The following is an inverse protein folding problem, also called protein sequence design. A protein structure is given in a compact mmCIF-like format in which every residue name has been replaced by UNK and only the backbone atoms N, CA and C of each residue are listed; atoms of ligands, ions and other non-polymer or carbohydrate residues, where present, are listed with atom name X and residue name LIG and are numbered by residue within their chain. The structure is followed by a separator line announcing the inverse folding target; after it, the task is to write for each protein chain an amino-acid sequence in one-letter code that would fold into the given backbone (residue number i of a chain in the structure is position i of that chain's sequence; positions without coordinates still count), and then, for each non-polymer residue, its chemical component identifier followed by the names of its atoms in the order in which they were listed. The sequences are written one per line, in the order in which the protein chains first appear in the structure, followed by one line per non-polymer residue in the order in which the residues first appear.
data_IF_355214602594
#
_entry.id   IF_355214602594
#
_cell.length_a   1.000
_cell.length_b   1.000
_cell.length_c   1.000
_cell.angle_alpha   90.00
_cell.angle_beta   90.00
_cell.angle_gamma   90.00
#
_symmetry.space_group_name_H-M   'P 1'
#
loop_
_entity.id
_entity.type
_entity.pdbx_description
1 polymer ?
#
# COMPACT_ATOMS: atom_id res chain seq x y z
N UNK A 1 40.05 10.32 -6.35
CA UNK A 1 39.60 9.39 -4.62
C UNK A 1 38.56 8.47 -5.32
N UNK A 2 39.41 7.19 -4.33
CA UNK A 2 38.88 5.91 -4.37
C UNK A 2 37.35 6.03 -3.33
N UNK A 3 36.24 5.47 -4.47
CA UNK A 3 34.98 5.67 -3.64
C UNK A 3 35.02 4.74 -2.73
N UNK A 4 34.48 4.50 -1.19
CA UNK A 4 34.18 4.09 -0.64
C UNK A 4 33.73 2.61 -0.68
N UNK A 5 33.91 1.51 -0.42
CA UNK A 5 33.36 0.94 -0.70
C UNK A 5 32.06 0.11 -0.29
N UNK A 6 31.04 -0.43 -1.19
CA UNK A 6 29.50 -0.31 -0.86
C UNK A 6 29.68 -1.92 0.50
N UNK A 7 27.84 -1.41 1.22
CA UNK A 7 28.66 -2.85 2.04
C UNK A 7 28.28 -4.20 1.32
N UNK A 8 29.00 -5.38 1.67
CA UNK A 8 29.00 -6.37 0.89
C UNK A 8 27.15 -7.31 1.15
N UNK A 9 26.71 -7.72 -0.06
CA UNK A 9 25.37 -8.42 0.31
C UNK A 9 24.29 -7.46 0.77
N UNK A 10 24.15 -6.29 0.14
CA UNK A 10 23.31 -5.32 1.02
C UNK A 10 21.79 -5.97 1.65
N UNK A 11 21.58 -6.92 0.79
CA UNK A 11 20.09 -7.29 1.02
C UNK A 11 19.77 -8.56 2.16
N UNK A 12 21.40 -9.02 1.98
CA UNK A 12 21.26 -9.63 3.61
C UNK A 12 21.75 -9.05 4.66
N UNK A 13 22.32 -7.60 4.52
CA UNK A 13 22.68 -6.67 5.58
C UNK A 13 21.38 -6.10 5.92
N UNK A 14 20.89 -5.65 4.93
CA UNK A 14 19.61 -4.68 5.28
C UNK A 14 18.59 -5.87 5.63
N UNK A 15 18.38 -6.77 5.66
CA UNK A 15 17.00 -8.21 6.17
C UNK A 15 17.49 -8.05 7.86
N UNK A 16 18.36 -7.75 8.38
CA UNK A 16 18.88 -8.07 9.79
C UNK A 16 18.16 -6.84 10.53
N UNK A 17 17.69 -5.83 9.72
CA UNK A 17 16.78 -4.46 10.13
C UNK A 17 15.83 -3.98 9.55
N UNK A 18 15.25 -5.51 9.78
CA UNK A 18 13.37 -5.80 9.62
C UNK A 18 13.06 -5.26 11.16
N UNK A 19 11.93 -4.07 10.74
CA UNK A 19 11.11 -3.76 11.75
C UNK A 19 10.26 -4.83 12.65
N UNK A 20 10.42 -4.35 14.17
CA UNK A 20 9.69 -5.68 14.87
C UNK A 20 8.29 -5.71 14.52
N UNK A 21 7.63 -7.33 14.16
CA UNK A 21 5.82 -7.28 14.15
C UNK A 21 5.61 -8.14 15.36
N UNK A 22 4.44 -7.25 15.58
CA UNK A 22 3.73 -7.76 16.45
C UNK A 22 3.02 -9.72 16.06
N UNK A 23 2.96 -10.29 17.13
CA UNK A 23 2.49 -11.79 17.25
C UNK A 23 1.58 -11.73 15.82
N UNK A 24 0.63 -11.06 15.57
CA UNK A 24 -0.63 -10.99 14.64
C UNK A 24 -0.17 -11.15 13.45
N UNK A 25 1.15 -10.14 13.08
CA UNK A 25 1.41 -9.80 11.64
C UNK A 25 2.64 -11.01 11.87
N UNK A 26 2.93 -11.40 12.90
CA UNK A 26 3.61 -12.47 12.43
C UNK A 26 2.86 -13.81 12.01
N UNK A 27 2.06 -13.87 12.39
CA UNK A 27 1.17 -14.67 12.32
C UNK A 27 0.40 -14.62 10.83
N UNK A 28 -0.06 -13.66 10.20
CA UNK A 28 -0.23 -13.33 8.88
C UNK A 28 0.93 -13.56 7.71
N UNK A 29 2.01 -13.01 8.16
CA UNK A 29 3.16 -13.64 7.32
C UNK A 29 3.33 -14.64 7.18
N UNK A 30 3.15 -15.83 8.06
CA UNK A 30 3.36 -16.94 8.05
C UNK A 30 2.15 -17.58 7.18
N UNK A 31 1.44 -17.03 7.54
CA UNK A 31 -0.46 -17.70 6.73
C UNK A 31 -0.18 -17.30 5.20
N UNK A 32 0.30 -16.24 5.06
CA UNK A 32 0.05 -15.74 3.44
C UNK A 32 1.39 -16.54 2.75
N UNK A 33 3.03 -16.83 3.58
CA UNK A 33 3.64 -17.97 2.93
C UNK A 33 3.34 -19.32 2.99
N UNK A 34 2.60 -19.73 3.89
CA UNK A 34 1.84 -21.63 3.65
C UNK A 34 0.61 -21.39 2.49
N UNK A 35 0.08 -20.31 2.47
CA UNK A 35 -1.02 -20.33 1.57
C UNK A 35 -0.77 -19.25 0.37
N UNK A 36 0.27 -19.17 0.15
CA UNK A 36 0.97 -18.48 -1.14
C UNK A 36 0.04 -17.03 -1.10
N UNK A 37 -0.44 -16.71 -0.12
CA UNK A 37 -0.98 -15.36 -0.67
C UNK A 37 -0.36 -13.89 -0.36
N UNK A 38 -0.01 -13.28 -1.51
CA UNK A 38 0.73 -11.91 -1.65
C UNK A 38 0.48 -11.18 -1.10
N UNK A 39 1.45 -10.41 -0.25
CA UNK A 39 1.26 -9.66 1.08
C UNK A 39 2.69 -8.73 0.63
N UNK A 40 2.21 -7.38 0.77
CA UNK A 40 3.28 -6.10 0.96
C UNK A 40 4.64 -6.07 2.04
N UNK A 41 4.56 -7.70 2.61
CA UNK A 41 5.43 -7.92 3.77
C UNK A 41 6.06 -6.56 4.75
N UNK A 42 7.22 -6.49 5.81
CA UNK A 42 7.40 -5.78 6.47
C UNK A 42 7.51 -4.44 6.46
N UNK A 43 9.00 -4.50 5.31
CA UNK A 43 9.31 -2.90 5.13
C UNK A 43 8.64 -2.38 3.93
N UNK A 44 7.75 -2.84 3.32
CA UNK A 44 6.41 -1.79 3.00
C UNK A 44 5.70 -1.52 3.20
N UNK A 45 4.83 -2.32 4.69
CA UNK A 45 4.50 -1.73 6.02
C UNK A 45 4.96 -0.70 6.72
N UNK A 46 5.95 -0.78 6.98
CA UNK A 46 6.54 0.38 7.58
C UNK A 46 7.02 1.43 7.00
N UNK A 47 7.05 1.38 5.58
CA UNK A 47 6.81 2.72 4.21
C UNK A 47 5.61 3.38 4.58
N UNK A 48 4.39 2.34 4.20
CA UNK A 48 3.04 2.81 4.55
C UNK A 48 2.31 3.75 5.46
N UNK A 49 3.25 3.29 6.68
CA UNK A 49 3.21 3.71 8.24
C UNK A 49 3.96 5.00 8.07
N UNK A 50 4.93 4.75 7.75
CA UNK A 50 5.70 6.50 7.79
C UNK A 50 5.27 7.09 6.88
N UNK A 51 5.45 6.87 5.55
CA UNK A 51 3.85 7.98 4.97
C UNK A 51 2.95 8.91 5.04
N UNK A 52 1.95 7.76 5.94
CA UNK A 52 0.57 7.76 6.67
C UNK A 52 1.13 9.04 7.50
N UNK A 53 1.93 8.67 8.36
CA UNK A 53 2.31 9.50 9.97
C UNK A 53 3.26 10.81 9.30
N UNK A 54 3.65 10.83 8.26
CA UNK A 54 4.81 12.07 7.96
C UNK A 54 3.40 12.90 7.44
N UNK A 55 2.23 12.63 6.21
CA UNK A 55 1.28 13.12 5.51
C UNK A 55 0.21 13.47 6.69
N UNK A 56 0.30 13.13 7.81
CA UNK A 56 -0.63 12.93 9.20
C UNK A 56 -2.06 12.90 8.16
N UNK A 57 -1.95 11.59 7.46
CA UNK A 57 -3.44 11.51 6.76
C UNK A 57 -4.41 10.82 7.65
N UNK A 58 -5.53 11.74 7.87
CA UNK A 58 -6.80 11.38 8.17
C UNK A 58 -8.00 10.41 7.61
N UNK A 59 -7.79 10.39 5.96
CA UNK A 59 -8.66 9.84 5.44
C UNK A 59 -8.05 8.98 4.53
N UNK A 60 -7.66 7.76 4.25
CA UNK A 60 -6.78 6.63 3.35
C UNK A 60 -8.02 6.22 2.71
N UNK A 61 -7.75 5.80 1.53
CA UNK A 61 -8.00 5.03 0.74
C UNK A 61 -7.43 3.67 0.39
N UNK A 62 -7.50 2.52 0.11
CA UNK A 62 -6.94 1.49 -0.19
C UNK A 62 -7.33 0.54 -1.04
N UNK A 63 -6.85 -0.20 -2.38
CA UNK A 63 -7.58 -0.81 -3.11
C UNK A 63 -6.74 -2.05 -3.33
N UNK A 64 -7.12 -2.76 -3.16
CA UNK A 64 -6.82 -3.98 -2.55
C UNK A 64 -6.54 -4.52 -0.86
N UNK A 65 -7.37 -5.20 -0.54
CA UNK A 65 -7.12 -5.09 1.15
C UNK A 65 -6.32 -6.63 1.10
N UNK A 66 -7.27 -7.95 0.21
CA UNK A 66 -6.29 -9.22 0.94
C UNK A 66 -6.35 -9.86 2.25
N UNK A 67 -6.10 -10.19 3.41
CA UNK A 67 -6.04 -10.77 4.16
C UNK A 67 -5.83 -9.20 5.51
N UNK A 68 -5.74 -8.39 4.46
CA UNK A 68 -5.37 -6.81 5.59
C UNK A 68 -4.42 -6.59 6.15
N UNK A 69 -3.12 -7.34 5.70
CA UNK A 69 -1.86 -6.83 5.84
C UNK A 69 -1.04 -5.20 5.90
N UNK A 70 -1.24 -4.69 4.87
CA UNK A 70 -0.84 -3.51 4.54
C UNK A 70 -2.15 -2.48 5.32
N UNK A 71 -3.10 -2.62 5.26
CA UNK A 71 -4.54 -1.65 5.93
C UNK A 71 -4.35 -1.86 7.70
N UNK A 72 -3.69 -2.89 8.37
CA UNK A 72 -3.48 -2.50 9.91
C UNK A 72 -2.13 -1.53 10.05
N UNK A 73 -1.16 -1.37 8.72
CA UNK A 73 0.31 -0.81 8.74
C UNK A 73 -0.81 0.87 9.04
N UNK A 74 -1.47 1.48 7.52
CA UNK A 74 -2.22 2.26 7.33
C UNK A 74 -3.62 2.76 8.66
N UNK A 75 -4.02 1.68 9.23
CA UNK A 75 -4.88 2.39 9.90
C UNK A 75 -4.30 2.63 11.31
N UNK A 76 -2.97 1.83 11.92
CA UNK A 76 -2.54 2.13 12.82
C UNK A 76 -1.56 3.76 12.86
N UNK A 77 -1.22 4.01 11.68
CA UNK A 77 -1.01 5.58 11.36
C UNK A 77 -1.83 6.53 11.23
N UNK A 78 -2.92 6.47 10.90
CA UNK A 78 -4.09 6.97 10.99
C UNK A 78 -4.89 7.17 12.06
N UNK A 79 -4.99 6.39 12.88
CA UNK A 79 -5.46 6.22 14.41
C UNK A 79 -5.02 7.39 15.04
N UNK A 80 -3.68 7.99 14.93
CA UNK A 80 -3.23 8.97 15.68
C UNK A 80 -3.21 10.10 16.09
N UNK A 81 -3.81 10.51 14.40
CA UNK A 81 -4.94 11.45 14.14
C UNK A 81 -6.30 11.63 14.14
N UNK A 82 -6.87 10.29 14.69
CA UNK A 82 -8.42 10.45 14.70
C UNK A 82 -8.86 9.93 13.27
N UNK A 83 -7.68 9.35 13.01
CA UNK A 83 -8.25 9.41 11.11
C UNK A 83 -8.61 8.11 10.68
N UNK A 84 -9.15 7.71 9.61
CA UNK A 84 -9.96 5.92 8.90
C UNK A 84 -9.32 5.89 7.65
N UNK A 85 -9.30 4.50 7.60
CA UNK A 85 -9.32 3.94 6.11
C UNK A 85 -10.00 3.09 5.94
N UNK A 86 -10.02 3.59 4.45
CA UNK A 86 -11.73 3.02 3.40
C UNK A 86 -10.55 1.85 2.45
N UNK A 87 -10.78 0.86 3.04
CA UNK A 87 -10.28 -0.31 2.15
C UNK A 87 -11.42 -1.47 1.21
N UNK A 88 -10.73 -2.09 0.02
CA UNK A 88 -11.71 -2.43 -1.33
C UNK A 88 -10.98 -3.77 -1.55
N UNK A 89 -12.14 -4.81 -1.41
CA UNK A 89 -11.80 -6.13 -1.68
C UNK A 89 -12.66 -6.79 -2.36
N UNK A 90 -12.54 -7.46 -2.96
CA UNK A 90 -13.50 -8.27 -4.16
C UNK A 90 -14.00 -9.29 -3.74
N UNK A 91 -13.18 -10.72 -3.29
CA UNK A 91 -13.16 -11.78 -3.22
C UNK A 91 -13.37 -11.62 -1.12
N UNK A 92 -14.83 -12.47 -1.11
CA UNK A 92 -15.47 -12.70 -0.14
C UNK A 92 -14.93 -13.38 1.32
N UNK A 93 -14.08 -14.30 0.41
CA UNK A 93 -12.79 -15.34 1.28
C UNK A 93 -11.99 -13.98 2.30
N UNK A 94 -11.61 -13.54 1.38
CA UNK A 94 -10.39 -12.52 1.70
C UNK A 94 -10.73 -11.48 2.84
N UNK A 95 -12.13 -10.97 2.19
CA UNK A 95 -12.47 -9.56 3.04
C UNK A 95 -13.14 -10.27 4.65
N UNK A 96 -13.37 -11.48 4.35
CA UNK A 96 -13.70 -12.11 5.95
C UNK A 96 -12.77 -12.31 6.69
N UNK A 97 -11.54 -12.59 6.45
CA UNK A 97 -10.48 -13.29 7.00
C UNK A 97 -10.08 -11.36 7.59
N UNK A 98 -9.86 -10.57 6.52
CA UNK A 98 -9.19 -9.11 7.00
C UNK A 98 -10.08 -8.57 8.14
N UNK A 99 -11.61 -8.68 7.74
CA UNK A 99 -12.59 -8.20 9.51
C UNK A 99 -12.15 -9.11 10.60
N UNK A 100 -12.09 -10.00 10.74
CA UNK A 100 -11.28 -10.65 11.58
C UNK A 100 -9.95 -10.50 11.89
N UNK A 101 -8.84 -10.03 11.16
CA UNK A 101 -7.59 -9.79 11.58
C UNK A 101 -7.78 -7.87 12.26
N UNK A 102 -8.65 -7.33 11.68
CA UNK A 102 -9.25 -6.19 12.10
C UNK A 102 -9.74 -6.19 13.61
N UNK A 103 -10.42 -7.14 13.95
CA UNK A 103 -10.85 -7.16 15.35
C UNK A 103 -10.21 -7.85 15.64
N UNK A 104 -8.91 -8.25 15.53
CA UNK A 104 -7.95 -9.15 16.54
C UNK A 104 -6.72 -7.73 16.62
N UNK A 105 -6.80 -6.76 15.36
CA UNK A 105 -6.22 -5.72 15.83
C UNK A 105 -6.45 -4.60 16.92
N UNK A 106 -7.60 -4.76 17.49
CA UNK A 106 -8.41 -3.76 17.91
C UNK A 106 -8.23 -2.31 17.36
N UNK A 107 -8.52 -2.45 15.62
CA UNK A 107 -8.50 -1.72 14.83
C UNK A 107 -10.09 -1.56 13.90
N UNK A 108 -10.94 -2.15 14.44
CA UNK A 108 -12.24 -2.46 13.72
C UNK A 108 -13.06 -1.20 13.26
N UNK A 109 -13.19 -0.38 14.55
CA UNK A 109 -13.73 1.21 14.50
C UNK A 109 -12.84 2.12 13.61
N UNK A 110 -11.38 1.87 13.24
CA UNK A 110 -10.96 2.76 12.30
C UNK A 110 -10.38 2.54 10.79
N UNK A 111 -11.06 1.03 10.28
CA UNK A 111 -11.49 0.29 9.41
C UNK A 111 -12.77 0.27 8.98
N UNK A 112 -13.17 1.28 7.57
CA UNK A 112 -13.85 0.82 6.58
C UNK A 112 -13.95 -0.48 5.87
N UNK A 113 -14.20 -1.67 5.74
CA UNK A 113 -13.92 -2.70 4.45
C UNK A 113 -15.57 -2.43 3.53
N UNK A 114 -15.41 -2.46 2.71
CA UNK A 114 -16.14 -2.54 1.29
C UNK A 114 -15.67 -3.59 0.30
N UNK A 115 -16.48 -4.43 0.28
CA UNK A 115 -16.19 -5.83 -0.63
C UNK A 115 -16.80 -5.26 -1.71
N UNK A 116 -16.85 -5.43 -2.58
CA UNK A 116 -16.59 -5.56 -4.20
C UNK A 116 -15.15 -4.89 -5.12
N UNK A 117 -16.02 -4.76 -6.64
CA UNK A 117 -14.71 -4.34 -7.46
C UNK A 117 -14.03 -2.82 -7.41
N UNK A 118 -12.96 -2.64 -7.50
CA UNK A 118 -12.04 -1.76 -6.77
C UNK A 118 -12.56 -0.68 -7.73
N UNK A 119 -12.52 -0.71 -8.99
CA UNK A 119 -12.96 0.24 -10.45
C UNK A 119 -14.80 0.61 -9.90
N UNK A 120 -14.98 -0.05 -9.95
CA UNK A 120 -17.57 0.35 -9.58
C UNK A 120 -17.27 0.98 -8.48
N UNK A 121 -16.26 0.92 -7.02
CA UNK A 121 -16.31 1.27 -5.48
C UNK A 121 -15.77 2.63 -6.07
N UNK A 122 -14.65 3.18 -6.26
CA UNK A 122 -13.82 4.17 -6.67
C UNK A 122 -14.75 5.27 -7.41
N UNK A 123 -15.32 4.85 -8.23
CA UNK A 123 -16.61 5.70 -9.13
C UNK A 123 -17.65 6.27 -8.14
N UNK A 124 -17.63 5.24 -6.99
CA UNK A 124 -18.64 6.27 -6.50
C UNK A 124 -18.48 6.78 -5.16
N UNK A 125 -17.15 6.72 -4.80
CA UNK A 125 -17.08 7.55 -3.86
C UNK A 125 -16.81 9.09 -3.93
N UNK A 126 -16.99 9.53 -2.76
CA UNK A 126 -16.73 11.06 -2.45
C UNK A 126 -15.39 11.51 -1.78
N UNK A 127 -14.62 12.30 -2.49
CA UNK A 127 -13.33 12.68 -1.77
C UNK A 127 -13.28 13.48 -0.59
N UNK A 128 -12.50 14.54 -0.05
CA UNK A 128 -10.72 13.98 -0.15
C UNK A 128 -10.34 12.92 0.74
N UNK A 129 -9.47 12.48 -0.15
CA UNK A 129 -8.31 11.17 0.53
C UNK A 129 -7.37 11.98 0.52
N UNK A 130 -6.09 11.94 1.67
CA UNK A 130 -4.81 12.34 2.21
C UNK A 130 -3.63 11.23 1.60
N UNK A 131 -4.21 10.03 1.14
CA UNK A 131 -3.46 8.94 0.81
C UNK A 131 -4.58 8.24 0.05
N UNK A 132 -3.98 7.40 -0.72
CA UNK A 132 -4.79 6.55 -1.94
C UNK A 132 -3.29 5.18 -2.18
N UNK A 133 -3.75 3.96 -1.39
CA UNK A 133 -2.84 3.21 -1.72
C UNK A 133 -3.11 2.28 -2.87
N UNK A 134 -2.84 1.87 -3.79
CA UNK A 134 -3.11 1.27 -4.57
C UNK A 134 -2.55 -0.46 -5.16
N UNK A 135 -3.13 -1.35 -4.80
CA UNK A 135 -2.34 -2.70 -4.74
C UNK A 135 -3.49 -3.86 -5.33
N UNK A 136 -4.11 -3.42 -6.51
CA UNK A 136 -4.70 -4.33 -7.53
C UNK A 136 -4.50 -5.24 -8.55
N UNK A 137 -4.78 -5.75 -9.19
CA UNK A 137 -4.23 -6.62 -10.32
C UNK A 137 -3.67 -5.15 -11.24
N UNK A 138 -2.69 -4.95 -11.77
CA UNK A 138 -2.04 -4.30 -12.38
C UNK A 138 -2.24 -3.80 -13.93
N UNK A 139 -3.02 -3.96 -14.18
CA UNK A 139 -3.80 -3.88 -15.38
C UNK A 139 -4.74 -3.20 -14.97
N UNK A 140 -5.16 -2.72 -14.00
CA UNK A 140 -6.47 -2.06 -13.76
C UNK A 140 -5.93 -0.50 -12.95
N UNK A 141 -4.20 -0.52 -12.94
CA UNK A 141 -3.61 0.54 -12.18
C UNK A 141 -4.17 1.85 -13.40
N UNK A 142 -3.65 2.25 -14.47
CA UNK A 142 -3.83 3.10 -15.71
C UNK A 142 -5.40 3.09 -15.54
N UNK A 143 -6.44 2.46 -15.28
CA UNK A 143 -7.91 2.63 -15.23
C UNK A 143 -8.13 3.61 -14.30
N UNK A 144 -7.83 3.44 -12.72
CA UNK A 144 -8.37 3.66 -11.77
C UNK A 144 -7.43 5.28 -11.92
N UNK A 145 -6.94 5.40 -11.85
CA UNK A 145 -5.94 6.88 -12.05
C UNK A 145 -7.04 8.01 -12.19
N UNK A 146 -7.76 8.11 -13.13
CA UNK A 146 -8.66 9.49 -13.00
C UNK A 146 -9.36 9.63 -11.93
N UNK A 147 -9.73 8.65 -11.22
CA UNK A 147 -10.55 8.32 -9.94
C UNK A 147 -9.73 8.49 -8.96
N UNK A 148 -8.28 8.22 -8.61
CA UNK A 148 -7.55 8.26 -7.63
C UNK A 148 -7.46 10.11 -7.55
N UNK A 149 -7.04 10.67 -8.99
CA UNK A 149 -7.11 12.12 -8.51
C UNK A 149 -8.09 12.34 -8.78
N UNK A 150 -9.34 12.79 -8.61
CA UNK A 150 -10.47 13.22 -8.52
C UNK A 150 -10.41 13.00 -6.97
N UNK A 151 -10.20 11.94 -6.11
CA UNK A 151 -10.61 11.09 -4.93
C UNK A 151 -9.58 12.08 -4.03
N UNK A 152 -8.01 12.05 -4.10
CA UNK A 152 -7.26 12.87 -3.39
C UNK A 152 -7.42 14.20 -3.35
N UNK A 153 -6.77 15.15 -2.47
CA UNK A 153 -6.81 16.40 -1.75
C UNK A 153 -5.73 16.92 -3.02
N UNK A 154 -5.55 18.60 -2.95
CA UNK A 154 -4.14 18.68 -3.49
C UNK A 154 -3.05 18.92 -2.42
N UNK A 155 -1.67 18.13 -2.99
CA UNK A 155 -0.71 17.60 -2.18
C UNK A 155 -0.95 16.30 -1.24
N UNK A 156 -2.38 15.74 -1.90
CA UNK A 156 -2.61 14.19 -1.48
C UNK A 156 -1.66 13.44 -2.41
N UNK A 157 -1.15 12.07 -1.40
CA UNK A 157 -0.46 11.07 -1.71
C UNK A 157 -1.14 9.91 -2.72
N UNK A 158 -0.68 9.63 -3.87
CA UNK A 158 -0.86 8.10 -3.85
C UNK A 158 0.58 7.17 -4.35
N UNK A 159 -0.22 5.85 -3.25
CA UNK A 159 1.28 4.55 -3.46
C UNK A 159 0.85 4.07 -3.95
N UNK A 160 1.59 3.61 -5.16
CA UNK A 160 0.93 2.35 -5.67
C UNK A 160 2.42 1.04 -5.81
N UNK A 161 1.51 -0.13 -5.18
CA UNK A 161 2.87 -1.01 -5.48
C UNK A 161 3.04 -1.66 -6.84
N UNK A 162 4.34 -2.59 -6.53
CA UNK A 162 4.29 -3.69 -7.35
C UNK A 162 4.44 -3.16 -8.98
N UNK A 163 5.05 -1.75 -9.30
CA UNK A 163 5.24 -1.15 -9.82
C UNK A 163 6.02 -1.45 -11.16
N UNK A 164 7.03 -1.85 -10.92
CA UNK A 164 7.66 -3.15 -11.95
C UNK A 164 7.04 -4.24 -12.61
N UNK A 165 5.76 -4.35 -12.50
CA UNK A 165 5.37 -5.34 -13.25
C UNK A 165 5.28 -5.32 -14.80
N UNK A 166 5.31 -5.61 -15.77
CA UNK A 166 4.78 -5.05 -17.23
C UNK A 166 3.77 -4.61 -17.25
N UNK A 167 2.38 -4.77 -16.61
CA UNK A 167 1.22 -4.76 -16.70
C UNK A 167 0.72 -3.56 -15.81
N UNK A 168 1.76 -2.80 -15.11
CA UNK A 168 1.97 -1.40 -14.66
C UNK A 168 2.32 0.14 -16.00
N UNK A 169 2.91 -0.48 -17.06
CA UNK A 169 3.86 0.32 -17.89
C UNK A 169 3.04 1.65 -18.34
N UNK A 170 1.82 0.79 -18.67
CA UNK A 170 0.59 2.30 -19.07
C UNK A 170 0.51 3.10 -17.65
N UNK A 171 0.43 2.25 -16.57
CA UNK A 171 0.37 3.49 -15.07
C UNK A 171 1.76 4.31 -15.05
N UNK A 172 2.54 3.87 -15.10
CA UNK A 172 4.21 4.18 -15.15
C UNK A 172 4.08 6.05 -16.14
N UNK A 173 3.63 5.29 -17.32
CA UNK A 173 3.70 6.31 -18.31
C UNK A 173 3.26 7.56 -18.15
N UNK A 174 1.90 7.24 -17.49
CA UNK A 174 0.94 8.03 -17.09
C UNK A 174 0.87 9.41 -16.35
N UNK A 175 2.00 8.46 -15.24
CA UNK A 175 2.35 9.45 -14.17
C UNK A 175 3.58 10.33 -14.35
N UNK A 176 4.38 9.89 -15.05
CA UNK A 176 5.41 10.47 -15.68
C UNK A 176 5.25 11.61 -16.77
N UNK A 177 4.53 11.57 -17.63
CA UNK A 177 3.86 12.41 -18.42
C UNK A 177 3.02 13.57 -18.00
N UNK A 178 2.00 13.06 -17.14
CA UNK A 178 0.94 14.21 -16.36
C UNK A 178 1.60 15.18 -15.59
N UNK A 179 1.67 16.58 -15.78
CA UNK A 179 2.38 17.63 -15.06
C UNK A 179 1.16 17.85 -13.53
N UNK A 180 -0.24 17.32 -13.44
CA UNK A 180 -1.04 17.15 -12.58
C UNK A 180 -0.11 15.86 -11.11
N UNK A 181 1.08 15.33 -11.76
CA UNK A 181 1.40 14.78 -10.84
C UNK A 181 2.76 14.97 -10.76
N UNK A 182 2.99 14.64 -9.30
CA UNK A 182 4.68 14.91 -8.80
C UNK A 182 5.36 13.42 -8.50
N UNK A 183 5.40 12.95 -9.29
CA UNK A 183 6.01 11.50 -9.38
C UNK A 183 7.01 10.79 -8.91
N UNK A 184 7.59 9.68 -8.31
CA UNK A 184 8.98 9.05 -8.76
C UNK A 184 8.74 7.53 -8.63
N UNK A 185 9.60 6.60 -9.29
CA UNK A 185 9.16 5.12 -8.98
C UNK A 185 10.63 4.53 -8.44
N UNK A 186 10.71 4.38 -7.30
CA UNK A 186 11.40 3.62 -6.28
C UNK A 186 11.64 1.91 -6.43
N UNK A 187 12.76 1.52 -7.20
CA UNK A 187 13.03 0.44 -7.70
C UNK A 187 13.93 -0.45 -6.10
N UNK A 188 13.52 -0.90 -5.06
CA UNK A 188 14.26 -1.34 -4.19
C UNK A 188 13.82 -3.27 -3.85
N UNK A 189 14.61 -3.34 -2.62
CA UNK A 189 14.68 -4.80 -1.97
C UNK A 189 14.03 -4.33 -0.84
N UNK A 190 12.51 -5.50 -0.92
CA UNK A 190 11.18 -5.33 -0.22
C UNK A 190 11.28 -6.42 0.48
N UNK A 191 12.09 -7.23 1.92
CA UNK A 191 12.35 -8.67 2.64
C UNK A 191 11.04 -8.79 2.72
N UNK A 192 10.37 -10.11 2.76
CA UNK A 192 9.07 -10.77 2.62
C UNK A 192 7.81 -9.90 1.69
N UNK A 193 8.12 -9.12 0.59
CA UNK A 193 7.48 -8.44 -0.21
C UNK A 193 7.58 -9.62 -1.48
N UNK A 194 5.85 -9.77 -2.04
CA UNK A 194 5.90 -10.59 -3.25
C UNK A 194 5.67 -9.75 -4.51
N UNK A 195 7.14 -9.75 -5.32
CA UNK A 195 8.28 -10.59 -5.36
C UNK A 195 8.95 -9.46 -4.78
N UNK A 196 10.47 -9.63 -3.98
CA UNK A 196 10.67 -9.17 -3.09
C UNK A 196 11.55 -7.91 -3.72
N UNK A 197 12.15 -7.93 -5.03
CA UNK A 197 12.40 -6.75 -6.22
C UNK A 197 11.61 -6.32 -6.83
N UNK A 198 11.03 -5.36 -6.55
CA UNK A 198 10.44 -4.63 -7.13
C UNK A 198 10.26 -3.08 -7.16
N UNK A 199 9.27 -2.41 -7.66
CA UNK A 199 9.40 -0.61 -7.38
C UNK A 199 8.30 -0.64 -7.01
N UNK A 200 7.84 0.17 -6.13
CA UNK A 200 7.01 1.47 -5.78
C UNK A 200 6.72 2.72 -6.07
N UNK A 201 5.61 3.55 -6.84
CA UNK A 201 5.71 4.54 -6.94
C UNK A 201 4.78 5.24 -6.38
N UNK A 202 5.43 6.77 -6.03
CA UNK A 202 4.87 7.71 -5.28
C UNK A 202 4.65 9.25 -5.89
N UNK A 203 3.18 9.52 -5.77
CA UNK A 203 3.03 10.46 -6.24
C UNK A 203 2.22 11.82 -5.63
N UNK A 204 2.85 12.67 -5.84
CA UNK A 204 1.59 13.80 -5.38
C UNK A 204 1.10 14.14 -6.14
N UNK A 205 -0.40 14.44 -6.12
CA UNK A 205 -1.41 15.46 -6.57
C UNK A 205 -1.13 16.62 -6.50
N UNK A 206 -0.77 17.24 -7.82
CA UNK A 206 -0.70 18.83 -8.00
C UNK A 206 -1.69 19.43 -7.66
#
# INVERSE_FOLDING_TARGET
MSAAPMIPSPEAYFGKFLPARDPLLQHMEQEAQRENIPIVGPVMGELLYLLTTLGQARRVLELGTATGYSTLFLARACRAFGGRVLTVESDPQMAARARANFQTADLADTIELRQGDALDVVRGLGGPFDLVFMDIDKSFYQPALPDCRRLLRAGGLLVADNTAFRDADGFNRAISADPGWCGLHLYAFLPGHSPEKDAVTLALRI
#
